data_IF_805908367832
#
_entry.id   IF_805908367832
#
_cell.length_a   1.000
_cell.length_b   1.000
_cell.length_c   1.000
_cell.angle_alpha   90.00
_cell.angle_beta   90.00
_cell.angle_gamma   90.00
#
_symmetry.space_group_name_H-M   'P 1'
#
loop_
_entity.id
_entity.type
_entity.pdbx_description
1 polymer ?
#
# COMPACT_ATOMS: atom_id res chain seq x y z
N UNK A 1 8.67 33.26 6.42
CA UNK A 1 8.46 32.51 7.39
C UNK A 1 7.19 32.37 8.14
N UNK A 2 6.14 31.75 7.99
CA UNK A 2 4.73 32.02 8.70
C UNK A 2 4.40 31.45 10.19
N UNK A 3 5.73 31.40 10.88
CA UNK A 3 5.98 30.84 12.27
C UNK A 3 5.08 29.52 12.64
N UNK A 4 4.42 28.73 11.62
CA UNK A 4 3.81 27.47 11.91
C UNK A 4 4.35 26.48 11.54
N UNK A 5 4.85 25.54 12.23
CA UNK A 5 5.60 24.13 12.13
C UNK A 5 4.70 23.21 11.03
N UNK A 6 3.84 23.51 11.10
CA UNK A 6 2.59 22.24 10.56
C UNK A 6 1.30 23.09 10.45
N UNK A 7 0.77 22.44 9.35
CA UNK A 7 -0.86 23.34 9.33
C UNK A 7 -1.24 22.05 8.54
N UNK A 8 -2.82 21.70 9.06
CA UNK A 8 -3.19 20.96 8.66
C UNK A 8 -4.41 21.42 6.99
N UNK A 9 -4.51 21.05 5.95
CA UNK A 9 -5.27 21.34 4.79
C UNK A 9 -5.56 20.43 3.90
N UNK A 10 -7.18 20.47 3.62
CA UNK A 10 -7.43 19.33 2.71
C UNK A 10 -6.80 19.61 1.75
N UNK A 11 -6.44 17.85 1.50
CA UNK A 11 -5.70 17.52 -0.02
C UNK A 11 -6.88 17.11 -0.30
N UNK A 12 -8.25 16.99 -0.85
CA UNK A 12 -8.96 16.49 -1.50
C UNK A 12 -10.05 15.45 -1.01
N UNK A 13 -11.05 15.15 -2.22
CA UNK A 13 -11.81 14.19 -1.32
C UNK A 13 -11.41 12.83 -2.12
N UNK A 14 -11.47 12.09 -1.04
CA UNK A 14 -11.68 10.41 -0.76
C UNK A 14 -12.74 9.67 -1.00
N UNK A 15 -13.03 8.56 -1.80
CA UNK A 15 -14.13 7.49 -1.48
C UNK A 15 -13.48 6.32 -1.26
N UNK A 16 -13.77 5.75 0.12
CA UNK A 16 -13.69 4.82 0.69
C UNK A 16 -14.77 3.73 0.35
N UNK A 17 -14.87 2.47 0.20
CA UNK A 17 -15.50 1.69 -0.35
C UNK A 17 -15.11 -0.33 0.19
N UNK A 18 -15.89 -0.44 0.71
CA UNK A 18 -14.87 -1.62 1.16
C UNK A 18 -16.22 -2.95 1.96
N UNK A 19 -15.85 -4.35 2.27
CA UNK A 19 -16.81 -5.25 2.71
C UNK A 19 -16.07 -6.22 3.54
N UNK A 20 -16.91 -6.30 4.47
CA UNK A 20 -16.26 -6.93 5.83
C UNK A 20 -16.97 -8.09 6.21
N UNK A 21 -16.90 -9.39 6.53
CA UNK A 21 -17.36 -10.34 6.55
C UNK A 21 -16.65 -10.70 8.03
N UNK A 22 -17.31 -11.06 9.38
CA UNK A 22 -17.13 -12.12 10.11
C UNK A 22 -17.60 -13.74 10.28
N UNK A 23 -17.06 -14.29 11.00
CA UNK A 23 -17.91 -15.83 11.09
C UNK A 23 -16.95 -16.30 12.42
N UNK A 24 -18.28 -16.50 13.50
CA UNK A 24 -17.68 -17.66 14.74
C UNK A 24 -18.31 -18.83 14.92
N UNK A 25 -17.14 -19.84 15.20
CA UNK A 25 -17.54 -21.15 14.87
C UNK A 25 -17.64 -21.58 16.62
N UNK A 26 -18.28 -22.21 16.97
CA UNK A 26 -18.69 -22.75 18.12
C UNK A 26 -18.30 -24.46 17.98
N UNK A 27 -16.72 -24.65 18.02
CA UNK A 27 -16.22 -25.68 17.62
C UNK A 27 -16.32 -26.96 18.82
N UNK A 28 -16.59 -26.72 20.13
CA UNK A 28 -16.65 -27.41 21.20
C UNK A 28 -17.23 -26.85 22.25
N UNK A 29 -18.73 -27.11 22.96
CA UNK A 29 -19.21 -26.79 23.80
C UNK A 29 -19.77 -28.21 24.55
N UNK A 30 -19.05 -28.06 25.78
CA UNK A 30 -18.86 -29.48 26.44
C UNK A 30 -19.39 -28.99 27.94
N UNK A 31 -20.14 -29.20 28.47
CA UNK A 31 -20.60 -28.34 29.90
C UNK A 31 -19.86 -29.54 31.08
N UNK A 32 -19.78 -30.83 30.67
CA UNK A 32 -19.82 -31.72 31.03
C UNK A 32 -18.12 -31.88 31.63
N UNK A 33 -17.71 -31.86 30.49
CA UNK A 33 -16.17 -31.43 30.85
C UNK A 33 -15.42 -30.09 30.75
N UNK A 34 -16.41 -29.09 31.22
CA UNK A 34 -16.14 -27.89 31.23
C UNK A 34 -15.21 -27.17 30.32
N UNK A 35 -15.48 -27.71 28.86
CA UNK A 35 -14.67 -27.54 27.57
C UNK A 35 -15.43 -26.21 26.59
N UNK A 36 -14.78 -25.70 26.47
CA UNK A 36 -15.51 -24.68 25.19
C UNK A 36 -14.16 -24.22 24.83
N UNK A 37 -14.22 -24.00 22.83
CA UNK A 37 -13.46 -23.56 22.35
C UNK A 37 -14.70 -23.10 21.15
N UNK A 38 -13.68 -21.94 20.94
CA UNK A 38 -14.70 -21.15 19.73
C UNK A 38 -13.18 -20.38 18.75
N UNK A 39 -14.08 -20.24 17.77
CA UNK A 39 -12.83 -19.68 16.58
C UNK A 39 -13.42 -18.54 15.98
N UNK A 40 -13.55 -17.22 15.95
CA UNK A 40 -13.75 -16.54 15.03
C UNK A 40 -12.77 -16.07 14.07
N UNK A 41 -13.41 -15.83 12.49
CA UNK A 41 -12.23 -15.86 11.43
C UNK A 41 -13.22 -14.17 10.90
N UNK A 42 -12.22 -13.16 11.03
CA UNK A 42 -13.16 -11.83 10.23
C UNK A 42 -11.86 -11.24 9.16
N UNK A 43 -12.30 -11.33 7.95
CA UNK A 43 -12.13 -10.53 6.66
C UNK A 43 -12.41 -9.19 6.63
N UNK A 44 -11.69 -8.45 5.95
CA UNK A 44 -12.21 -6.91 5.33
C UNK A 44 -11.28 -6.88 4.12
N UNK A 45 -12.35 -6.18 3.46
CA UNK A 45 -11.69 -5.89 2.27
C UNK A 45 -11.91 -4.15 1.88
N UNK A 46 -10.97 -2.91 1.75
CA UNK A 46 -11.37 -2.34 1.78
C UNK A 46 -10.87 -1.75 0.85
N UNK A 47 -10.99 -0.36 -0.11
CA UNK A 47 -10.71 0.25 -1.72
C UNK A 47 -10.39 1.89 -1.04
N UNK A 48 -9.68 2.55 -1.18
CA UNK A 48 -9.77 4.15 -1.02
C UNK A 48 -9.18 4.23 -2.39
N UNK A 49 -10.07 5.63 -3.17
CA UNK A 49 -9.52 6.24 -4.42
C UNK A 49 -9.82 7.31 -3.81
N UNK A 50 -8.76 8.51 -4.82
CA UNK A 50 -8.73 10.07 -4.75
C UNK A 50 -9.98 10.50 -6.21
N UNK A 51 -10.91 11.04 -5.46
CA UNK A 51 -11.88 11.53 -6.41
C UNK A 51 -11.92 13.16 -6.85
N UNK A 52 -10.94 13.16 -5.89
CA UNK A 52 -10.73 15.01 -6.53
C UNK A 52 -9.21 15.27 -5.88
N UNK A 53 -8.23 15.83 -6.71
CA UNK A 53 -7.07 16.74 -6.34
C UNK A 53 -7.67 17.89 -5.46
N UNK A 54 -6.95 18.44 -4.69
CA UNK A 54 -6.48 19.85 -4.13
C UNK A 54 -5.18 20.16 -4.89
N UNK A 55 -5.39 21.67 -4.96
CA UNK A 55 -4.50 22.66 -5.13
C UNK A 55 -2.65 21.67 -4.16
N UNK A 56 -2.69 21.66 -3.60
CA UNK A 56 -1.63 20.96 -2.56
C UNK A 56 -1.45 19.71 -3.05
N UNK A 57 -2.18 18.84 -3.26
CA UNK A 57 -1.64 17.56 -3.94
C UNK A 57 -1.13 17.49 -5.12
N UNK A 58 -1.82 18.54 -6.23
CA UNK A 58 -1.10 18.91 -7.39
C UNK A 58 0.52 19.40 -7.76
N UNK A 59 0.86 20.08 -6.07
CA UNK A 59 1.96 20.83 -6.04
C UNK A 59 2.66 19.63 -5.90
N UNK A 60 2.65 19.25 -4.78
CA UNK A 60 2.77 17.62 -4.53
C UNK A 60 3.88 16.83 -5.22
N UNK A 61 2.29 17.08 -6.33
CA UNK A 61 3.11 16.26 -7.35
C UNK A 61 4.30 16.83 -8.70
N UNK A 62 3.82 18.37 -8.43
CA UNK A 62 4.78 19.08 -9.15
C UNK A 62 6.50 18.90 -8.42
N UNK A 63 6.42 19.00 -7.49
CA UNK A 63 7.70 18.50 -6.55
C UNK A 63 7.86 17.25 -6.63
N UNK A 64 7.35 16.56 -6.79
CA UNK A 64 7.72 14.85 -7.06
C UNK A 64 8.44 14.36 -8.30
N UNK A 65 7.79 15.68 -9.47
CA UNK A 65 8.44 15.82 -10.96
C UNK A 65 9.15 16.58 -10.89
N UNK A 66 10.14 17.34 -10.45
CA UNK A 66 10.98 18.18 -10.38
C UNK A 66 12.51 17.22 -10.73
N UNK A 67 13.43 17.71 -11.73
CA UNK A 67 14.41 16.72 -12.23
C UNK A 67 15.27 16.80 -11.10
N UNK A 68 15.46 17.96 -10.11
CA UNK A 68 16.29 18.01 -8.84
C UNK A 68 15.74 16.71 -8.17
N UNK A 69 14.50 16.79 -7.60
CA UNK A 69 14.28 15.61 -6.81
C UNK A 69 14.37 13.92 -7.22
N UNK A 70 14.56 14.10 -8.34
CA UNK A 70 14.93 12.54 -9.09
C UNK A 70 16.16 11.99 -9.44
N UNK A 71 17.06 13.27 -8.67
CA UNK A 71 18.52 12.73 -8.73
C UNK A 71 18.87 11.61 -7.27
N UNK A 72 17.41 11.12 -6.98
CA UNK A 72 17.83 10.29 -5.22
C UNK A 72 17.05 9.38 -5.66
N UNK A 73 17.15 8.16 -4.19
CA UNK A 73 17.07 7.08 -4.15
C UNK A 73 15.38 7.14 -3.71
N UNK A 74 15.09 8.54 -3.28
CA UNK A 74 13.78 8.61 -2.91
C UNK A 74 12.50 8.68 -3.89
N UNK A 75 11.68 7.54 -3.52
CA UNK A 75 10.50 7.44 -4.52
C UNK A 75 9.64 8.52 -3.58
N UNK A 76 9.01 9.72 -4.53
CA UNK A 76 7.91 10.64 -4.35
C UNK A 76 6.76 10.41 -4.50
N UNK A 77 5.69 9.75 -3.60
CA UNK A 77 4.19 9.89 -4.00
C UNK A 77 3.76 10.62 -5.13
N UNK A 78 3.21 9.96 -5.83
CA UNK A 78 2.60 10.56 -6.83
C UNK A 78 1.07 10.50 -6.96
N UNK A 79 0.23 11.29 -7.02
CA UNK A 79 -1.67 11.49 -6.34
C UNK A 79 -2.31 11.49 -7.67
N UNK A 80 -2.98 10.56 -7.88
CA UNK A 80 -3.73 10.99 -9.36
C UNK A 80 -5.69 10.81 -9.04
N UNK A 81 -6.61 11.34 -9.51
CA UNK A 81 -7.27 11.21 -9.46
C UNK A 81 -8.22 10.06 -9.89
N UNK A 82 -9.11 8.72 -9.18
CA UNK A 82 -9.01 7.81 -9.49
C UNK A 82 -8.54 6.45 -9.25
N UNK A 83 -7.23 7.07 -8.80
CA UNK A 83 -6.28 6.07 -7.46
C UNK A 83 -5.94 6.06 -6.66
N UNK A 84 -5.86 4.98 -5.99
CA UNK A 84 -5.16 5.14 -4.36
C UNK A 84 -4.06 5.83 -3.83
N UNK A 85 -4.40 6.47 -3.24
CA UNK A 85 -3.41 7.30 -2.25
C UNK A 85 -2.32 6.59 -1.88
N UNK A 86 -2.55 5.46 -1.55
CA UNK A 86 -1.27 4.38 -1.22
C UNK A 86 -0.70 3.37 -2.70
N UNK A 87 -0.96 4.27 -4.10
CA UNK A 87 -0.58 3.68 -5.02
C UNK A 87 0.68 3.81 -5.23
N UNK A 88 1.72 3.12 -5.70
CA UNK A 88 2.90 3.05 -6.25
C UNK A 88 3.09 3.45 -7.57
N UNK A 89 3.19 4.66 -8.21
CA UNK A 89 3.37 5.08 -9.26
C UNK A 89 5.17 5.23 -10.27
N UNK A 90 5.01 4.40 -11.03
CA UNK A 90 6.40 4.24 -11.10
C UNK A 90 6.35 4.29 -12.87
N UNK A 91 7.66 4.69 -13.29
CA UNK A 91 8.33 4.37 -14.70
C UNK A 91 8.73 3.30 -14.62
N UNK A 92 8.47 2.25 -15.87
CA UNK A 92 8.69 0.44 -15.53
C UNK A 92 10.02 1.06 -16.48
N UNK A 93 11.76 0.24 -15.88
CA UNK A 93 12.59 -0.23 -16.34
C UNK A 93 12.39 -1.20 -17.25
N UNK A 94 12.56 -1.47 -18.68
CA UNK A 94 13.08 -2.15 -19.55
C UNK A 94 14.60 -3.21 -19.29
N UNK A 95 15.61 -2.67 -18.31
CA UNK A 95 16.55 -3.23 -18.08
C UNK A 95 17.60 -2.05 -18.75
N UNK A 96 18.67 -2.67 -18.11
CA UNK A 96 20.30 -2.04 -18.75
C UNK A 96 20.25 -2.70 -20.22
N UNK A 97 20.40 -1.57 -21.00
CA UNK A 97 21.20 -1.69 -22.25
C UNK A 97 22.80 -2.31 -22.56
N UNK A 98 23.11 -3.59 -22.94
CA UNK A 98 24.13 -4.31 -22.64
C UNK A 98 25.01 -3.75 -23.58
N UNK A 99 24.83 -2.74 -24.67
CA UNK A 99 25.55 -2.15 -25.78
C UNK A 99 26.13 -0.84 -25.46
N UNK A 100 25.38 -0.06 -24.76
CA UNK A 100 25.74 1.24 -24.42
C UNK A 100 25.52 1.51 -22.67
N UNK A 101 24.98 1.00 -21.97
CA UNK A 101 25.51 0.75 -20.29
C UNK A 101 24.12 1.58 -19.85
N UNK A 102 23.19 1.85 -20.75
CA UNK A 102 22.21 2.98 -20.32
C UNK A 102 20.96 2.45 -19.94
N UNK A 103 20.14 2.97 -18.79
CA UNK A 103 18.58 2.46 -18.28
C UNK A 103 18.05 2.47 -19.57
N UNK A 104 16.82 1.30 -19.96
CA UNK A 104 15.81 1.50 -20.98
C UNK A 104 14.54 1.59 -20.27
N UNK A 105 13.94 3.07 -20.26
CA UNK A 105 12.97 2.85 -19.73
C UNK A 105 11.69 2.98 -21.32
N UNK A 106 10.10 2.22 -20.33
CA UNK A 106 9.26 1.83 -20.95
C UNK A 106 8.23 2.66 -20.66
N UNK A 107 7.67 3.84 -21.58
CA UNK A 107 6.76 4.15 -21.63
C UNK A 107 5.46 3.84 -21.13
N UNK A 108 4.72 4.68 -21.24
CA UNK A 108 2.94 4.66 -21.06
C UNK A 108 2.12 3.80 -22.25
N UNK A 109 2.72 3.92 -23.15
CA UNK A 109 2.18 3.70 -24.67
C UNK A 109 2.89 1.85 -24.93
N UNK A 110 3.69 1.89 -23.95
CA UNK A 110 5.07 0.72 -24.05
C UNK A 110 6.12 1.05 -24.99
N UNK A 111 6.27 2.10 -25.59
CA UNK A 111 7.45 2.29 -26.35
C UNK A 111 8.61 1.91 -25.43
N UNK A 112 9.83 1.77 -26.39
CA UNK A 112 11.19 2.09 -25.23
C UNK A 112 11.73 3.31 -25.58
N UNK A 113 12.53 3.56 -24.85
CA UNK A 113 13.36 5.22 -24.68
C UNK A 113 14.63 5.16 -23.52
N UNK A 114 15.77 5.84 -23.82
CA UNK A 114 16.90 6.01 -22.83
C UNK A 114 16.32 7.64 -22.36
N UNK A 115 15.37 8.54 -22.61
CA UNK A 115 15.14 9.30 -21.80
C UNK A 115 13.77 8.95 -20.65
N UNK A 116 14.53 9.26 -19.29
CA UNK A 116 13.50 9.16 -18.30
C UNK A 116 12.42 9.98 -18.39
N UNK A 117 11.38 10.10 -18.04
CA UNK A 117 9.82 10.83 -18.23
C UNK A 117 9.10 10.47 -17.30
N UNK A 118 8.95 11.66 -16.04
CA UNK A 118 7.57 11.23 -15.02
C UNK A 118 6.39 11.08 -15.64
N UNK A 119 5.91 11.46 -16.62
CA UNK A 119 4.85 11.04 -17.02
C UNK A 119 4.16 9.98 -17.92
N UNK A 120 5.15 8.90 -18.10
CA UNK A 120 5.34 7.67 -17.76
C UNK A 120 5.26 6.36 -16.86
N UNK A 121 5.09 7.78 -15.88
CA UNK A 121 4.78 6.45 -14.57
C UNK A 121 3.53 5.87 -14.22
N UNK A 122 3.16 4.59 -14.28
CA UNK A 122 1.63 3.91 -14.22
C UNK A 122 2.06 2.95 -12.59
N UNK A 123 0.35 2.68 -12.68
CA UNK A 123 0.41 1.92 -10.95
C UNK A 123 0.93 0.35 -11.16
N UNK A 124 2.04 0.26 -10.27
CA UNK A 124 2.61 -0.80 -9.98
C UNK A 124 2.33 -2.00 -9.34
N UNK A 125 1.42 -0.71 -8.44
CA UNK A 125 0.76 -1.78 -7.40
C UNK A 125 -0.01 -0.67 -6.23
N UNK A 126 -0.55 -1.10 -4.98
CA UNK A 126 -0.70 -0.84 -3.71
C UNK A 126 -0.30 -0.93 -2.58
N UNK A 127 0.07 0.11 -1.62
CA UNK A 127 0.91 -0.41 -0.46
C UNK A 127 -0.18 -0.91 0.59
N UNK A 128 -1.33 -0.70 0.23
CA UNK A 128 -2.69 -1.08 1.37
C UNK A 128 -2.81 -2.43 0.55
N UNK A 129 -2.94 -3.52 1.48
CA UNK A 129 -3.46 -4.93 1.54
C UNK A 129 -5.22 -5.09 0.81
N UNK A 130 -5.04 -5.97 -0.08
CA UNK A 130 -6.38 -6.46 -1.03
C UNK A 130 -6.66 -7.07 -0.02
N UNK A 131 -6.62 -7.68 1.27
CA UNK A 131 -7.45 -8.43 1.87
C UNK A 131 -6.67 -8.15 3.51
N UNK A 132 -7.07 -8.09 4.61
CA UNK A 132 -6.86 -8.05 6.18
C UNK A 132 -7.64 -8.93 6.20
N UNK A 133 -7.05 -9.00 8.08
CA UNK A 133 -8.32 -9.71 9.36
C UNK A 133 -7.38 -10.75 9.69
N UNK A 134 -8.22 -11.34 10.58
CA UNK A 134 -7.68 -11.76 12.01
C UNK A 134 -8.23 -13.39 12.46
N UNK A 135 -7.86 -14.05 12.89
CA UNK A 135 -8.04 -15.34 12.88
C UNK A 135 -8.31 -15.22 14.66
N UNK A 136 -9.29 -15.79 15.26
CA UNK A 136 -9.01 -15.20 16.95
C UNK A 136 -9.42 -16.90 17.36
N UNK A 137 -9.11 -17.46 18.21
CA UNK A 137 -9.51 -18.89 19.18
C UNK A 137 -9.23 -18.48 20.61
N UNK A 138 -10.49 -18.72 21.09
CA UNK A 138 -10.22 -19.04 22.43
C UNK A 138 -10.71 -20.14 23.42
N UNK A 139 -10.28 -21.00 24.00
CA UNK A 139 -10.18 -22.26 24.15
C UNK A 139 -10.27 -21.85 26.04
N UNK A 140 -11.53 -22.42 26.47
CA UNK A 140 -11.60 -22.62 28.33
C UNK A 140 -11.74 -24.27 27.87
N UNK A 141 -11.43 -24.86 29.25
CA UNK A 141 -11.03 -25.71 29.66
C UNK A 141 -10.87 -25.36 31.63
N UNK A 142 -11.25 -26.30 32.05
CA UNK A 142 -11.67 -26.64 33.74
C UNK A 142 -10.90 -25.48 34.41
N UNK A 143 -11.15 -23.69 33.91
CA UNK A 143 -10.43 -22.97 34.81
C UNK A 143 -9.57 -22.68 34.34
N UNK A 144 -8.83 -23.33 33.02
CA UNK A 144 -7.81 -22.72 31.59
C UNK A 144 -8.39 -21.95 30.80
N UNK A 145 -7.66 -20.72 30.76
CA UNK A 145 -8.21 -20.22 29.24
C UNK A 145 -6.71 -19.84 28.38
N UNK A 146 -6.85 -20.41 27.41
CA UNK A 146 -6.08 -19.59 26.44
C UNK A 146 -6.85 -18.79 25.30
N UNK A 147 -5.85 -17.71 24.91
CA UNK A 147 -6.95 -17.06 24.29
C UNK A 147 -5.05 -16.67 22.99
N UNK A 148 -5.20 -16.86 21.79
CA UNK A 148 -4.77 -16.94 20.77
C UNK A 148 -5.46 -15.69 19.18
N UNK A 149 -4.85 -14.38 18.90
CA UNK A 149 -5.01 -13.81 18.01
C UNK A 149 -4.02 -13.51 16.66
N UNK A 150 -4.19 -14.54 15.53
CA UNK A 150 -3.45 -13.85 14.66
C UNK A 150 -3.53 -13.34 13.74
N UNK A 151 -2.92 -12.18 12.93
CA UNK A 151 -3.35 -11.01 12.18
C UNK A 151 -2.94 -11.62 10.77
N UNK A 152 -3.61 -11.35 9.78
CA UNK A 152 -2.88 -11.86 8.45
C UNK A 152 -3.39 -10.34 7.30
N UNK A 153 -2.32 -10.40 6.08
CA UNK A 153 -2.63 -9.17 5.10
C UNK A 153 -1.72 -9.88 4.16
N UNK A 154 -2.86 -9.50 2.71
CA UNK A 154 -2.54 -10.25 1.21
C UNK A 154 -2.86 -8.87 0.33
N UNK A 155 -1.52 -9.14 -0.55
CA UNK A 155 -1.78 -8.54 -1.76
C UNK A 155 -1.36 -6.82 -1.52
N UNK A 156 -0.75 -6.45 -0.68
CA UNK A 156 0.21 -5.06 -0.29
C UNK A 156 1.54 -5.19 -1.07
N UNK A 157 1.89 -4.23 -1.77
CA UNK A 157 2.93 -3.88 -2.00
C UNK A 157 3.96 -3.50 -0.88
N UNK A 158 5.97 -3.36 -0.84
CA UNK A 158 6.67 -2.77 -0.31
C UNK A 158 7.31 -2.09 -0.79
N UNK A 159 7.67 -1.08 -1.03
CA UNK A 159 9.08 -0.28 -1.84
C UNK A 159 9.88 -0.61 -1.01
N UNK A 160 11.08 -1.20 -1.11
CA UNK A 160 12.63 -2.06 -0.92
C UNK A 160 13.34 -0.92 -1.13
N UNK A 161 13.20 0.17 0.01
CA UNK A 161 14.36 1.08 -0.25
C UNK A 161 15.89 1.17 0.08
N UNK A 162 15.95 -0.92 0.81
CA UNK A 162 17.42 -1.01 0.97
C UNK A 162 18.62 -1.23 -0.07
N UNK A 163 17.19 -2.58 -1.29
CA UNK A 163 17.63 -2.74 -2.31
C UNK A 163 17.71 -1.17 -3.14
N UNK A 164 16.84 -0.12 -3.21
CA UNK A 164 17.74 0.72 -4.12
C UNK A 164 18.76 1.56 -4.05
N UNK A 165 18.95 1.96 -2.54
CA UNK A 165 19.93 2.20 -2.24
C UNK A 165 21.26 1.77 -2.33
N UNK A 166 21.33 0.43 -2.47
CA UNK A 166 22.48 -0.48 -2.48
C UNK A 166 23.11 -0.75 -4.18
N UNK A 167 21.59 0.09 -4.71
CA UNK A 167 21.99 -0.35 -6.51
C UNK A 167 22.84 0.78 -7.31
N UNK A 168 21.50 1.57 -6.35
CA UNK A 168 22.55 3.18 -7.11
C UNK A 168 23.56 3.80 -6.58
N UNK A 169 24.20 3.30 -5.20
CA UNK A 169 25.47 3.68 -4.76
C UNK A 169 26.42 3.55 -5.35
#
# INVERSE_FOLDING_TARGET
>A
STGFIDYVENIGKLRNTGVEARLRFNLIQDAVKDLRWNVTLSAFHNRSKITQLSNQLETINQYANDDRANQGTVVYRQFEAGRSQTALMVVRSGGIDPATGNEIYIKRNGEMTFEYNHNDKIECGDMKPKIEGNVNTNLNWKGFNLYMLFKYQYGGKIYNATLASKVEG
#
